data_IF_338030029158
#
_entry.id   IF_338030029158
#
_cell.length_a   1.000
_cell.length_b   1.000
_cell.length_c   1.000
_cell.angle_alpha   90.00
_cell.angle_beta   90.00
_cell.angle_gamma   90.00
#
_symmetry.space_group_name_H-M   'P 1'
#
loop_
_entity.id
_entity.type
_entity.pdbx_description
1 polymer ?
#
# COMPACT_ATOMS: atom_id res chain seq x y z
N UNK A 1 27.99 40.39 32.74
CA UNK A 1 26.74 40.27 33.41
C UNK A 1 25.40 39.94 32.31
N UNK A 2 25.17 38.18 32.86
CA UNK A 2 23.96 38.10 32.25
C UNK A 2 23.77 36.92 30.79
N UNK A 3 24.00 35.10 31.14
CA UNK A 3 22.68 34.51 30.47
C UNK A 3 21.90 34.39 29.48
N UNK A 4 22.81 33.47 28.49
CA UNK A 4 21.93 32.28 27.70
C UNK A 4 20.26 32.79 27.01
N UNK A 5 19.80 31.67 26.37
CA UNK A 5 19.76 31.35 25.18
C UNK A 5 18.09 31.51 24.55
N UNK A 6 18.22 30.98 22.78
CA UNK A 6 16.65 30.71 22.49
C UNK A 6 15.63 31.41 21.53
N UNK A 7 15.49 30.67 20.10
CA UNK A 7 14.79 31.12 19.38
C UNK A 7 15.07 30.92 17.72
N UNK A 8 15.06 29.54 16.86
CA UNK A 8 13.35 28.85 17.08
C UNK A 8 13.23 29.12 15.33
N UNK A 9 13.32 28.45 14.82
CA UNK A 9 12.69 28.67 12.91
C UNK A 9 12.14 26.98 12.43
N UNK A 10 11.61 26.25 12.87
CA UNK A 10 11.08 25.32 11.90
C UNK A 10 11.12 25.69 10.36
N UNK A 11 11.50 25.05 9.77
CA UNK A 11 11.75 24.54 8.20
C UNK A 11 10.51 23.49 8.10
N UNK A 12 9.58 24.22 7.66
CA UNK A 12 8.21 23.19 7.58
C UNK A 12 8.48 21.95 6.08
N UNK A 13 8.48 20.93 6.41
CA UNK A 13 8.53 19.81 5.80
C UNK A 13 6.93 19.79 4.69
N UNK A 14 6.98 20.00 3.81
CA UNK A 14 5.70 20.18 3.30
C UNK A 14 5.66 18.58 2.61
N UNK A 15 5.27 17.24 2.99
CA UNK A 15 4.58 16.20 2.37
C UNK A 15 3.70 16.96 1.21
N UNK A 16 3.74 17.34 0.36
CA UNK A 16 3.25 17.19 -1.09
C UNK A 16 2.94 15.35 -1.43
N UNK A 17 2.18 14.84 -1.17
CA UNK A 17 1.68 13.86 -1.44
C UNK A 17 0.94 13.57 -2.82
N UNK A 18 1.91 14.06 -3.94
CA UNK A 18 1.63 14.21 -5.34
C UNK A 18 0.86 12.91 -5.98
N UNK A 19 -0.13 12.64 -5.90
CA UNK A 19 -0.70 11.78 -7.18
C UNK A 19 -0.27 11.97 -8.22
N UNK A 20 0.31 11.43 -8.94
CA UNK A 20 0.80 11.16 -10.38
C UNK A 20 0.41 10.63 -11.12
N UNK A 21 -0.71 10.34 -12.46
CA UNK A 21 -1.24 9.04 -12.72
C UNK A 21 -0.08 8.96 -13.80
N UNK A 22 -0.23 7.44 -14.03
CA UNK A 22 0.89 6.64 -14.91
C UNK A 22 1.15 6.88 -16.04
N UNK A 23 0.31 7.06 -16.84
CA UNK A 23 0.84 7.21 -18.53
C UNK A 23 1.50 8.63 -18.84
N UNK A 24 2.16 9.54 -18.00
CA UNK A 24 2.58 10.49 -18.64
C UNK A 24 4.33 10.49 -19.13
N UNK A 25 4.81 9.05 -19.20
CA UNK A 25 6.09 8.48 -19.17
C UNK A 25 5.97 7.64 -20.71
N UNK A 26 4.97 8.82 -21.68
CA UNK A 26 5.97 7.76 -23.05
C UNK A 26 6.58 8.59 -24.00
N UNK A 27 6.32 10.36 -23.45
CA UNK A 27 6.96 11.28 -24.26
C UNK A 27 8.59 11.76 -23.91
N UNK A 28 9.34 10.63 -23.21
CA UNK A 28 10.83 10.87 -22.90
C UNK A 28 11.36 9.86 -24.46
N UNK A 29 10.91 10.01 -25.44
CA UNK A 29 11.78 9.09 -26.35
C UNK A 29 12.34 9.69 -27.69
N UNK A 30 12.36 11.26 -27.70
CA UNK A 30 12.82 12.45 -28.52
C UNK A 30 14.44 12.61 -28.17
N UNK A 31 14.75 13.07 -27.15
CA UNK A 31 16.02 13.83 -26.96
C UNK A 31 17.35 13.28 -26.14
N UNK A 32 17.13 11.67 -26.07
CA UNK A 32 18.04 10.82 -25.77
C UNK A 32 18.75 9.33 -26.19
N UNK A 33 19.34 9.58 -27.51
CA UNK A 33 19.07 8.87 -28.38
C UNK A 33 20.57 7.51 -27.63
N UNK A 34 19.77 6.47 -26.75
CA UNK A 34 20.25 5.28 -25.91
C UNK A 34 19.45 4.27 -25.78
N UNK A 35 19.06 3.13 -26.20
CA UNK A 35 18.43 2.18 -26.04
C UNK A 35 19.23 1.43 -24.74
N UNK A 36 18.44 1.76 -23.71
CA UNK A 36 18.69 1.25 -22.15
C UNK A 36 18.65 -0.48 -21.99
N UNK A 37 19.80 -0.86 -21.86
CA UNK A 37 19.79 -2.13 -21.31
C UNK A 37 19.04 -3.22 -20.26
N UNK A 38 18.26 -3.59 -20.53
CA UNK A 38 17.26 -4.28 -19.55
C UNK A 38 17.37 -3.51 -18.08
N UNK A 39 16.38 -2.83 -17.37
CA UNK A 39 16.26 -2.35 -16.12
C UNK A 39 16.29 -3.65 -15.04
N UNK A 40 16.69 -3.86 -14.60
CA UNK A 40 16.69 -4.81 -13.28
C UNK A 40 15.36 -4.23 -12.50
N UNK A 41 14.17 -5.49 -13.18
CA UNK A 41 12.63 -5.30 -12.26
C UNK A 41 12.82 -4.73 -10.89
N UNK A 42 12.65 -3.51 -11.10
CA UNK A 42 12.09 -2.42 -9.56
C UNK A 42 11.75 -3.36 -8.37
N UNK A 43 12.14 -3.51 -7.35
CA UNK A 43 12.11 -4.10 -5.99
C UNK A 43 11.01 -3.52 -5.90
N UNK A 44 10.11 -4.68 -5.65
CA UNK A 44 8.62 -4.12 -5.36
C UNK A 44 8.39 -3.71 -4.00
N UNK A 45 8.27 -2.50 -3.57
CA UNK A 45 8.48 -2.05 -3.14
C UNK A 45 6.99 -2.30 -1.56
N UNK A 46 7.62 -2.46 -0.65
CA UNK A 46 7.14 -2.76 0.83
C UNK A 46 6.71 -1.10 1.00
N UNK A 47 5.65 -0.93 0.43
CA UNK A 47 4.81 0.78 0.85
C UNK A 47 4.81 0.56 2.03
N UNK A 48 4.92 0.08 3.51
CA UNK A 48 4.39 -0.25 4.82
C UNK A 48 5.22 1.07 5.40
N UNK A 49 4.42 1.50 6.21
CA UNK A 49 4.72 2.79 7.39
C UNK A 49 4.19 2.22 8.59
N UNK A 50 5.78 1.70 9.56
CA UNK A 50 5.23 1.65 11.17
C UNK A 50 5.96 2.61 11.54
N UNK A 51 4.78 3.46 12.38
CA UNK A 51 5.41 4.38 13.41
C UNK A 51 4.80 4.51 14.61
N UNK A 52 5.27 4.70 15.72
CA UNK A 52 4.95 4.38 16.59
C UNK A 52 3.48 5.51 17.40
N UNK A 53 2.78 6.25 16.08
CA UNK A 53 1.67 7.04 16.39
C UNK A 53 0.87 6.43 14.68
N UNK A 54 1.31 5.86 13.93
CA UNK A 54 0.44 5.22 13.16
C UNK A 54 1.28 4.38 12.05
N UNK A 55 0.27 3.00 12.09
CA UNK A 55 0.71 2.14 10.86
C UNK A 55 -0.19 1.91 10.03
N UNK A 56 0.36 1.96 8.90
CA UNK A 56 -0.46 1.14 7.57
C UNK A 56 -0.41 0.12 7.34
N UNK A 57 -0.85 -1.28 6.82
CA UNK A 57 -1.39 -1.64 5.94
C UNK A 57 -1.61 -1.89 4.75
N UNK A 58 -0.90 -2.28 3.78
CA UNK A 58 -1.38 -2.33 2.49
C UNK A 58 -2.28 -3.79 1.95
N UNK A 59 -3.03 -3.67 1.30
CA UNK A 59 -3.90 -4.74 0.74
C UNK A 59 -3.00 -6.03 0.03
N UNK A 60 -1.95 -5.72 -0.49
CA UNK A 60 -1.35 -6.98 -1.55
C UNK A 60 -0.02 -7.57 -0.40
N UNK A 61 0.24 -6.92 1.29
CA UNK A 61 1.33 -7.12 2.31
C UNK A 61 0.19 -7.96 3.42
N UNK A 62 -0.85 -7.59 3.48
CA UNK A 62 -1.84 -7.92 4.24
C UNK A 62 -2.56 -9.35 4.84
N UNK A 63 -2.25 -9.66 5.65
CA UNK A 63 -2.80 -11.87 5.27
C UNK A 63 -2.91 -12.33 4.38
N UNK A 64 -4.07 -12.98 4.09
CA UNK A 64 -3.83 -13.24 2.90
C UNK A 64 -5.39 -13.31 2.15
N UNK A 65 -5.36 -11.60 1.70
CA UNK A 65 -6.39 -11.25 1.11
C UNK A 65 -6.73 -11.66 -0.22
N UNK A 66 -7.96 -11.69 -0.33
CA UNK A 66 -8.11 -12.44 -1.62
C UNK A 66 -8.32 -11.28 -3.00
N UNK A 67 -8.04 -11.51 -3.93
CA UNK A 67 -8.63 -10.54 -5.21
C UNK A 67 -8.26 -11.16 -6.62
N UNK A 68 -8.69 -10.61 -7.68
CA UNK A 68 -8.70 -10.62 -8.82
C UNK A 68 -7.31 -10.06 -9.57
N UNK A 69 -6.00 -10.77 -9.51
CA UNK A 69 -5.20 -9.69 -10.11
C UNK A 69 -5.45 -8.96 -11.89
N UNK A 70 -5.22 -7.68 -11.66
CA UNK A 70 -5.68 -6.89 -13.15
C UNK A 70 -7.37 -7.30 -13.42
N UNK A 71 -8.03 -7.57 -11.89
CA UNK A 71 -9.58 -8.10 -12.09
C UNK A 71 -9.39 -8.67 -13.28
N UNK A 72 -9.20 -10.06 -13.43
CA UNK A 72 -8.98 -11.01 -14.56
C UNK A 72 -9.53 -11.89 -13.52
N UNK A 73 -10.95 -12.94 -13.82
CA UNK A 73 -11.15 -14.25 -13.52
C UNK A 73 -10.39 -15.40 -14.08
N UNK A 74 -9.64 -15.41 -14.27
CA UNK A 74 -8.85 -16.19 -14.98
C UNK A 74 -7.32 -16.35 -13.94
N UNK A 75 -7.04 -15.26 -13.14
CA UNK A 75 -5.93 -14.95 -12.38
C UNK A 75 -6.53 -14.52 -10.90
N UNK A 76 -7.23 -15.46 -9.87
CA UNK A 76 -7.44 -15.34 -8.77
C UNK A 76 -6.20 -15.47 -7.70
N UNK A 77 -6.10 -14.90 -6.67
CA UNK A 77 -5.15 -14.67 -6.17
C UNK A 77 -5.65 -15.15 -4.37
N UNK A 78 -5.68 -15.91 -3.54
CA UNK A 78 -5.90 -16.54 -2.61
C UNK A 78 -7.66 -16.99 -2.64
N UNK A 79 -7.84 -17.39 -3.75
CA UNK A 79 -9.52 -17.54 -4.34
C UNK A 79 -10.22 -16.81 -4.65
N UNK A 80 -9.64 -15.67 -4.61
CA UNK A 80 -10.07 -14.41 -5.60
C UNK A 80 -12.03 -13.63 -4.71
N UNK A 81 -12.42 -14.52 -4.30
CA UNK A 81 -13.81 -13.57 -3.31
C UNK A 81 -13.09 -13.89 -2.19
N UNK A 82 -13.94 -13.39 -0.97
CA UNK A 82 -14.16 -13.78 -0.01
C UNK A 82 -14.53 -14.83 0.66
N UNK A 83 -15.62 -15.52 0.09
CA UNK A 83 -15.97 -17.23 0.28
C UNK A 83 -15.55 -17.87 -0.20
N UNK A 84 -14.41 -17.63 -1.20
CA UNK A 84 -13.46 -18.80 -1.42
C UNK A 84 -12.27 -18.85 -1.12
N UNK A 85 -11.63 -18.05 0.30
CA UNK A 85 -10.71 -17.57 0.74
C UNK A 85 -10.25 -18.41 2.22
N UNK A 86 -9.53 -18.96 2.25
CA UNK A 86 -8.74 -19.96 3.42
C UNK A 86 -8.91 -18.59 4.64
N UNK A 87 -10.23 -18.27 5.36
CA UNK A 87 -10.26 -17.77 6.36
C UNK A 87 -9.08 -17.98 7.56
N UNK A 88 -8.66 -18.80 7.93
CA UNK A 88 -7.79 -19.02 9.10
C UNK A 88 -6.46 -18.90 8.41
N UNK A 89 -6.30 -19.64 7.52
CA UNK A 89 -4.83 -19.30 6.79
C UNK A 89 -4.72 -17.42 6.40
N UNK A 90 -5.81 -16.93 6.48
CA UNK A 90 -5.55 -15.22 6.27
C UNK A 90 -5.41 -14.76 6.99
N UNK A 91 -5.84 -15.35 8.65
CA UNK A 91 -5.68 -14.81 9.80
C UNK A 91 -4.83 -14.93 10.75
N UNK A 92 -4.10 -16.04 9.81
CA UNK A 92 -2.58 -16.19 10.75
C UNK A 92 -1.49 -15.54 10.11
N UNK A 93 -1.90 -15.05 8.99
CA UNK A 93 -0.68 -14.20 7.79
C UNK A 93 -1.09 -13.05 8.55
N UNK A 94 -2.07 -12.46 8.92
CA UNK A 94 -2.69 -11.31 9.16
C UNK A 94 -2.06 -10.73 10.79
N UNK A 95 -2.16 -11.38 11.44
CA UNK A 95 -1.64 -12.00 12.94
C UNK A 95 0.22 -11.59 13.19
N UNK A 96 0.64 -12.06 12.32
CA UNK A 96 2.20 -12.22 12.07
C UNK A 96 2.70 -11.21 11.49
N UNK A 97 1.72 -10.19 10.05
CA UNK A 97 2.06 -8.66 9.96
C UNK A 97 1.76 -7.99 11.07
N UNK A 98 0.93 -8.01 11.78
CA UNK A 98 0.49 -6.99 12.98
C UNK A 98 1.56 -7.13 13.84
N UNK A 99 1.94 -8.19 14.51
CA UNK A 99 3.01 -8.53 15.66
C UNK A 99 4.78 -7.94 15.64
N UNK A 100 4.74 -8.24 13.80
CA UNK A 100 6.01 -8.02 13.50
C UNK A 100 6.61 -6.89 13.41
N UNK A 101 5.22 -6.00 12.91
CA UNK A 101 5.70 -4.25 12.54
C UNK A 101 4.84 -3.83 13.64
N UNK A 102 3.79 -3.69 14.69
CA UNK A 102 3.63 -3.22 15.73
C UNK A 102 4.13 -4.05 16.75
N UNK A 103 5.12 -3.87 16.94
CA UNK A 103 6.59 -4.38 18.03
C UNK A 103 5.37 -4.28 19.63
N UNK A 104 5.32 -3.06 19.71
CA UNK A 104 4.98 -2.39 21.19
C UNK A 104 3.68 -3.11 21.53
N UNK A 105 3.60 -3.70 22.36
CA UNK A 105 1.94 -4.31 22.56
C UNK A 105 1.21 -3.72 23.64
N UNK A 106 1.83 -2.26 23.86
CA UNK A 106 1.16 -1.36 24.38
C UNK A 106 0.99 -0.45 23.85
N UNK A 107 0.80 -0.73 21.86
CA UNK A 107 1.03 0.62 20.97
C UNK A 107 -1.06 1.15 21.35
N UNK A 108 -0.75 2.30 21.25
CA UNK A 108 -1.77 3.15 21.17
C UNK A 108 -2.04 4.23 20.06
N UNK A 109 -0.92 3.82 19.07
CA UNK A 109 -1.44 4.90 17.88
C UNK A 109 -2.62 4.19 17.26
N UNK A 110 -2.71 4.84 15.82
CA UNK A 110 -3.77 4.62 14.57
C UNK A 110 -3.04 3.25 13.75
N UNK A 111 -3.65 2.20 13.69
CA UNK A 111 -3.17 1.16 12.32
C UNK A 111 -4.60 1.32 11.76
N UNK A 112 -4.23 1.52 10.29
CA UNK A 112 -4.60 1.33 9.21
C UNK A 112 -5.06 0.31 8.36
N UNK A 113 -5.77 -0.46 7.97
CA UNK A 113 -5.79 -1.76 6.52
C UNK A 113 -6.61 -1.00 5.54
N UNK A 114 -5.85 -0.98 4.61
CA UNK A 114 -5.94 -0.38 3.58
C UNK A 114 -6.30 -1.27 2.05
N UNK A 115 -7.33 -1.67 2.26
CA UNK A 115 -7.53 -2.99 1.34
C UNK A 115 -8.90 -2.54 0.32
N UNK A 116 -8.39 -2.22 -0.98
CA UNK A 116 -9.28 -1.62 -1.96
C UNK A 116 -9.98 -2.68 -2.98
N UNK A 117 -9.26 -4.07 -3.18
CA UNK A 117 -10.04 -4.10 -4.26
C UNK A 117 -11.26 -5.00 -4.45
N UNK A 118 -12.25 -5.12 -3.55
CA UNK A 118 -13.73 -5.19 -3.30
C UNK A 118 -14.53 -4.56 -2.09
N UNK A 119 -15.62 -4.11 -1.99
CA UNK A 119 -16.30 -3.73 -1.19
C UNK A 119 -17.47 -4.82 -0.73
N UNK A 120 -17.48 -4.67 0.70
CA UNK A 120 -18.16 -5.90 1.57
C UNK A 120 -19.39 -6.10 0.87
N UNK A 121 -20.45 -4.37 0.32
CA UNK A 121 -21.36 -4.36 -0.13
C UNK A 121 -21.16 -4.97 -1.57
N UNK A 122 -22.37 -5.61 -2.07
CA UNK A 122 -22.12 -5.95 -3.82
C UNK A 122 -22.63 -4.88 -4.24
N UNK A 123 -23.61 -4.25 -4.32
CA UNK A 123 -23.95 -3.00 -4.87
C UNK A 123 -22.70 -1.94 -5.12
N UNK A 124 -22.07 -2.38 -3.95
CA UNK A 124 -20.87 -0.92 -4.10
C UNK A 124 -19.59 -1.59 -5.56
N UNK A 125 -19.83 -2.74 -5.59
CA UNK A 125 -18.86 -3.45 -6.53
C UNK A 125 -18.92 -2.59 -8.22
N UNK A 126 -20.26 -1.96 -8.46
CA UNK A 126 -20.89 -1.79 -9.51
C UNK A 126 -20.07 -0.75 -10.20
N UNK A 127 -19.09 -0.38 -9.94
CA UNK A 127 -19.00 1.10 -10.69
C UNK A 127 -17.30 1.08 -10.58
N UNK A 128 -16.61 1.18 -12.14
CA UNK A 128 -15.08 1.09 -12.47
C UNK A 128 -14.80 -0.25 -13.14
N UNK A 129 -13.31 -0.39 -12.39
CA UNK A 129 -13.13 -2.00 -12.15
C UNK A 129 -13.53 -2.72 -11.55
N UNK A 130 -13.86 -2.57 -10.21
CA UNK A 130 -13.86 -3.23 -8.88
C UNK A 130 -14.97 -4.62 -9.89
N UNK A 131 -15.13 -4.73 -11.42
CA UNK A 131 -16.17 -5.44 -11.67
C UNK A 131 -14.91 -7.03 -12.17
N UNK A 132 -15.09 -8.07 -11.73
CA UNK A 132 -14.41 -8.94 -12.67
C UNK A 132 -15.04 -9.22 -13.51
N UNK A 133 -14.81 -9.31 -15.07
CA UNK A 133 -15.96 -10.18 -15.65
C UNK A 133 -15.39 -11.46 -16.58
#
# INVERSE_FOLDING_TARGET
MKRTPGNGRVSGMLLSLARAPVPAMQWAHTLFGNKPERTPSAPERDLSFFGEKVAIFYEFGFGRYPYYKDYNASQPINGGLPQKCNLTAHLIVAEDNITKNIRNESFSGLAIIDLEEWRPLWDQNGYMTKQVV
#
